data_IF_644487205023
#
_entry.id   IF_644487205023
#
_cell.length_a   1.000
_cell.length_b   1.000
_cell.length_c   1.000
_cell.angle_alpha   90.00
_cell.angle_beta   90.00
_cell.angle_gamma   90.00
#
_symmetry.space_group_name_H-M   'P 1'
#
loop_
_entity.id
_entity.type
_entity.pdbx_description
1 polymer ?
#
# COMPACT_ATOMS: atom_id res chain seq x y z
N UNK A 1 -3.66 -25.19 -54.59
CA UNK A 1 -2.14 -24.38 -53.87
C UNK A 1 -2.84 -23.49 -52.76
N UNK A 2 -3.00 -23.73 -51.50
CA UNK A 2 -3.88 -22.46 -50.27
C UNK A 2 -2.35 -21.43 -50.12
N UNK A 3 -2.69 -20.19 -50.27
CA UNK A 3 -2.42 -19.57 -50.74
C UNK A 3 -1.68 -18.79 -48.89
N UNK A 4 0.13 -18.81 -49.11
CA UNK A 4 0.33 -18.05 -47.66
C UNK A 4 0.03 -17.16 -46.91
N UNK A 5 -1.47 -16.65 -47.21
CA UNK A 5 -1.80 -15.17 -46.43
C UNK A 5 -1.88 -15.56 -45.36
N UNK A 6 -2.02 -16.69 -43.63
CA UNK A 6 -1.65 -16.05 -43.01
C UNK A 6 -0.15 -16.24 -42.45
N UNK A 7 0.89 -16.29 -43.08
CA UNK A 7 2.34 -16.05 -43.03
C UNK A 7 2.51 -14.81 -43.56
N UNK A 8 1.91 -14.27 -44.29
CA UNK A 8 2.52 -13.03 -45.09
C UNK A 8 1.58 -11.86 -43.92
N UNK A 9 0.73 -12.13 -43.09
CA UNK A 9 -0.10 -10.99 -42.53
C UNK A 9 0.71 -11.17 -41.02
N UNK A 10 1.15 -12.23 -40.81
CA UNK A 10 1.87 -12.67 -39.35
C UNK A 10 3.16 -11.80 -39.64
N UNK A 11 4.16 -12.10 -40.53
CA UNK A 11 5.41 -11.32 -40.57
C UNK A 11 4.96 -9.68 -40.72
N UNK A 12 3.52 -9.26 -41.07
CA UNK A 12 3.25 -7.55 -41.47
C UNK A 12 3.17 -7.02 -40.33
N UNK A 13 2.04 -7.98 -39.35
CA UNK A 13 1.94 -7.29 -37.64
C UNK A 13 3.10 -7.54 -36.95
N UNK A 14 3.89 -8.82 -37.38
CA UNK A 14 5.25 -8.99 -36.34
C UNK A 14 6.40 -7.79 -36.77
N UNK A 15 6.47 -7.24 -37.93
CA UNK A 15 7.30 -6.06 -38.29
C UNK A 15 6.79 -5.12 -37.92
N UNK A 16 5.42 -4.47 -37.73
CA UNK A 16 4.78 -3.09 -37.68
C UNK A 16 4.85 -3.63 -35.88
N UNK A 17 4.54 -4.61 -34.71
CA UNK A 17 4.72 -4.58 -33.84
C UNK A 17 6.18 -4.04 -33.33
N UNK A 18 7.20 -4.64 -33.86
CA UNK A 18 8.76 -4.32 -33.55
C UNK A 18 8.75 -2.83 -34.03
N UNK A 19 8.72 -2.65 -35.29
CA UNK A 19 9.12 -0.71 -35.42
C UNK A 19 8.32 -0.02 -34.08
N UNK A 20 7.11 -0.24 -33.46
CA UNK A 20 6.22 0.14 -32.80
C UNK A 20 7.04 0.05 -31.24
N UNK A 21 7.26 -0.83 -30.72
CA UNK A 21 8.09 -1.48 -29.60
C UNK A 21 9.75 -0.54 -29.73
N UNK A 22 9.97 -0.60 -30.66
CA UNK A 22 11.83 -0.14 -30.73
C UNK A 22 11.62 1.59 -30.83
N UNK A 23 10.59 2.27 -31.56
CA UNK A 23 10.14 3.54 -31.00
C UNK A 23 9.68 4.09 -30.38
N UNK A 24 9.30 3.06 -29.34
CA UNK A 24 8.85 3.17 -28.22
C UNK A 24 10.02 3.21 -26.96
N UNK A 25 11.08 2.04 -27.07
CA UNK A 25 12.33 2.02 -26.23
C UNK A 25 13.26 3.08 -26.51
N UNK A 26 13.03 3.69 -27.33
CA UNK A 26 14.30 4.74 -28.08
C UNK A 26 13.81 5.75 -26.81
N UNK A 27 12.37 6.31 -26.81
CA UNK A 27 12.18 7.73 -26.36
C UNK A 27 11.77 7.12 -24.42
N UNK A 28 12.09 5.96 -24.12
CA UNK A 28 11.98 5.54 -22.54
C UNK A 28 12.70 6.37 -22.25
N UNK A 29 12.55 7.10 -20.94
CA UNK A 29 13.44 7.26 -19.89
C UNK A 29 13.76 5.90 -19.00
N UNK A 30 14.83 5.79 -19.58
CA UNK A 30 15.72 4.01 -19.03
C UNK A 30 15.36 4.64 -17.11
N UNK A 31 15.94 5.87 -16.53
CA UNK A 31 15.34 5.72 -15.12
C UNK A 31 14.30 5.52 -14.72
N UNK A 32 13.53 6.36 -15.60
CA UNK A 32 11.51 6.24 -14.60
C UNK A 32 11.53 4.74 -15.05
N UNK A 33 11.93 3.91 -16.23
CA UNK A 33 10.97 2.70 -16.02
C UNK A 33 11.48 1.94 -15.03
N UNK A 34 13.08 2.09 -14.40
CA UNK A 34 13.48 1.07 -13.42
C UNK A 34 12.68 1.63 -12.40
N UNK A 35 12.54 2.70 -11.77
CA UNK A 35 12.19 3.47 -10.91
C UNK A 35 10.34 2.78 -11.13
N UNK A 36 9.77 3.21 -11.93
CA UNK A 36 8.31 1.98 -12.17
C UNK A 36 8.29 0.49 -11.72
N UNK A 37 9.35 -0.01 -12.46
CA UNK A 37 9.07 -1.88 -11.87
C UNK A 37 9.97 -1.23 -10.53
N UNK A 38 10.66 -1.14 -9.57
CA UNK A 38 10.91 -1.22 -8.65
C UNK A 38 9.93 -0.64 -7.52
N UNK A 39 9.28 0.20 -8.01
CA UNK A 39 7.88 0.55 -7.22
C UNK A 39 7.04 -0.96 -7.17
N UNK A 40 6.95 -1.10 -8.35
CA UNK A 40 5.86 -2.51 -8.76
C UNK A 40 6.43 -3.71 -7.58
N UNK A 41 7.76 -4.37 -8.13
CA UNK A 41 8.20 -5.06 -7.16
C UNK A 41 8.27 -4.68 -5.87
N UNK A 42 8.20 -3.77 -5.44
CA UNK A 42 7.96 -3.36 -3.73
C UNK A 42 6.70 -3.49 -3.34
N UNK A 43 5.78 -3.17 -4.07
CA UNK A 43 4.36 -3.78 -3.88
C UNK A 43 3.83 -5.85 -3.88
N UNK A 44 4.76 -5.99 -5.10
CA UNK A 44 4.44 -7.66 -4.70
C UNK A 44 5.48 -7.97 -3.71
N UNK A 45 6.02 -7.09 -3.00
CA UNK A 45 6.87 -8.47 -1.84
C UNK A 45 6.35 -8.23 -0.71
N UNK A 46 5.32 -6.54 -0.60
CA UNK A 46 4.61 -6.45 0.25
C UNK A 46 3.28 -7.16 0.38
N UNK A 47 3.04 -8.00 -1.04
CA UNK A 47 1.86 -8.99 -0.97
C UNK A 47 1.92 -10.48 -0.17
N UNK A 48 3.52 -10.76 -1.11
CA UNK A 48 3.93 -11.65 -0.93
C UNK A 48 4.53 -11.96 0.36
N UNK A 49 5.10 -10.87 1.47
CA UNK A 49 4.95 -11.39 3.11
C UNK A 49 3.65 -11.55 3.58
N UNK A 50 2.29 -10.71 3.69
CA UNK A 50 1.47 -10.70 4.17
C UNK A 50 0.61 -12.14 3.81
N UNK A 51 1.00 -13.25 2.76
CA UNK A 51 0.64 -13.92 2.29
C UNK A 51 1.46 -15.32 3.37
N UNK A 52 3.16 -14.64 3.40
CA UNK A 52 3.76 -15.70 3.69
C UNK A 52 3.40 -16.01 5.25
N UNK A 53 2.95 -14.75 6.31
CA UNK A 53 2.01 -14.90 7.61
C UNK A 53 1.03 -15.28 7.40
N UNK A 54 -0.46 -15.33 5.98
CA UNK A 54 -1.34 -16.51 6.18
C UNK A 54 -1.01 -17.74 6.61
N UNK A 55 -0.19 -18.29 5.56
CA UNK A 55 0.06 -19.65 5.58
C UNK A 55 0.67 -20.06 6.45
N UNK A 56 1.25 -19.30 7.40
CA UNK A 56 1.98 -19.67 8.91
C UNK A 56 0.86 -20.08 10.02
N UNK A 57 -0.06 -18.85 9.68
CA UNK A 57 -1.13 -19.06 10.43
C UNK A 57 -2.03 -20.25 9.98
N UNK A 58 -2.32 -20.61 9.00
CA UNK A 58 -2.80 -21.64 8.34
C UNK A 58 -2.10 -23.45 8.97
N UNK A 59 -0.75 -23.14 9.27
CA UNK A 59 0.20 -23.91 9.72
C UNK A 59 -0.16 -24.04 11.14
N UNK A 60 -0.93 -23.49 11.72
CA UNK A 60 -1.52 -23.42 12.99
C UNK A 60 -0.05 -22.87 14.36
N UNK A 61 0.79 -22.02 13.43
CA UNK A 61 1.47 -21.77 14.47
C UNK A 61 1.85 -20.66 15.67
N UNK A 62 0.50 -19.41 14.95
CA UNK A 62 0.21 -18.81 16.22
C UNK A 62 -1.40 -19.07 16.43
N UNK A 63 -1.49 -20.09 16.89
CA UNK A 63 -2.35 -20.97 18.10
C UNK A 63 -3.25 -21.34 16.75
N UNK A 64 -4.58 -21.83 17.10
CA UNK A 64 -5.53 -22.08 16.11
C UNK A 64 -6.64 -21.86 15.35
N UNK A 65 -5.79 -21.98 13.66
CA UNK A 65 -6.74 -21.25 12.76
C UNK A 65 -7.79 -22.27 12.04
N UNK A 66 -7.22 -23.39 11.77
CA UNK A 66 -7.72 -24.96 11.40
C UNK A 66 -8.04 -25.99 12.33
N UNK A 67 -9.00 -26.35 12.92
CA UNK A 67 -9.28 -27.50 13.33
C UNK A 67 -8.91 -29.04 12.67
N UNK A 68 -8.70 -29.90 13.03
CA UNK A 68 -8.97 -31.54 12.71
C UNK A 68 -9.46 -32.44 12.50
N UNK A 69 -11.15 -31.54 13.07
CA UNK A 69 -12.18 -32.50 12.42
C UNK A 69 -13.08 -31.74 12.11
N UNK A 70 -12.78 -30.26 12.03
CA UNK A 70 -13.56 -28.94 11.36
C UNK A 70 -12.88 -28.10 10.54
N UNK A 71 -12.87 -28.02 8.95
CA UNK A 71 -11.74 -27.38 8.23
C UNK A 71 -11.58 -26.37 8.27
N UNK A 72 -12.62 -25.56 9.17
CA UNK A 72 -12.35 -24.15 9.42
C UNK A 72 -13.02 -24.01 10.79
N UNK A 73 -12.26 -23.28 11.81
CA UNK A 73 -12.75 -22.53 12.90
C UNK A 73 -13.30 -21.26 12.80
N UNK A 74 -14.73 -21.02 13.16
CA UNK A 74 -15.38 -19.62 12.99
C UNK A 74 -14.48 -18.31 13.41
N UNK A 75 -14.30 -17.46 12.77
CA UNK A 75 -13.76 -16.22 13.05
C UNK A 75 -13.86 -15.58 14.90
N UNK A 76 -14.94 -15.84 15.18
CA UNK A 76 -15.35 -15.60 16.61
C UNK A 76 -14.70 -16.34 17.34
N UNK A 77 -14.15 -17.43 17.29
CA UNK A 77 -13.50 -18.14 18.48
C UNK A 77 -11.97 -18.22 18.57
N UNK A 78 -11.31 -17.64 17.33
CA UNK A 78 -10.40 -17.14 17.27
C UNK A 78 -9.17 -16.12 18.02
N UNK A 79 -8.60 -16.29 18.47
CA UNK A 79 -7.85 -15.35 19.43
C UNK A 79 -7.68 -13.95 18.26
N UNK A 80 -7.52 -12.93 18.59
CA UNK A 80 -7.84 -11.75 18.37
C UNK A 80 -6.93 -10.87 17.02
N UNK A 81 -5.72 -11.26 17.06
CA UNK A 81 -4.70 -11.56 15.91
C UNK A 81 -5.26 -12.34 14.84
N UNK A 82 -5.94 -13.80 15.09
CA UNK A 82 -6.22 -14.56 13.80
C UNK A 82 -7.84 -14.12 13.21
N UNK A 83 -8.53 -13.30 14.00
CA UNK A 83 -9.85 -12.90 13.80
C UNK A 83 -9.72 -12.28 12.40
N UNK A 84 -10.58 -12.67 11.60
CA UNK A 84 -11.39 -12.22 10.53
C UNK A 84 -11.90 -10.47 10.52
N UNK A 85 -11.28 -9.67 10.06
CA UNK A 85 -11.52 -8.08 10.26
C UNK A 85 -12.83 -8.46 9.38
N UNK A 86 -13.19 -8.29 7.80
CA UNK A 86 -14.14 -8.37 6.93
C UNK A 86 -14.58 -9.39 6.16
N UNK A 87 -15.69 -9.24 5.40
CA UNK A 87 -16.01 -10.42 4.51
C UNK A 87 -15.78 -9.80 2.94
N UNK A 88 -15.36 -10.05 2.07
CA UNK A 88 -15.60 -8.72 1.20
C UNK A 88 -16.57 -10.15 -0.02
N UNK A 89 -16.34 -11.30 0.26
CA UNK A 89 -16.63 -12.94 -0.41
C UNK A 89 -17.90 -12.42 -1.33
N UNK A 90 -18.84 -11.53 -1.00
CA UNK A 90 -20.35 -11.48 -1.59
C UNK A 90 -20.06 -10.52 -2.77
N UNK A 91 -19.10 -9.73 -3.11
CA UNK A 91 -18.87 -8.93 -3.94
C UNK A 91 -17.15 -9.28 -5.09
N UNK A 92 -16.12 -9.72 -4.09
CA UNK A 92 -15.13 -9.63 -4.81
C UNK A 92 -14.32 -10.81 -3.86
N UNK A 93 -14.98 -12.18 -4.21
CA UNK A 93 -14.53 -13.51 -3.92
C UNK A 93 -13.34 -13.51 -5.25
N UNK A 94 -12.24 -14.33 -4.39
CA UNK A 94 -11.02 -14.80 -5.35
C UNK A 94 -11.16 -16.02 -5.83
N UNK A 95 -12.23 -16.72 -5.33
CA UNK A 95 -12.02 -18.30 -5.87
C UNK A 95 -13.32 -18.48 -6.89
N UNK A 96 -13.92 -17.31 -7.33
CA UNK A 96 -15.28 -17.51 -8.20
C UNK A 96 -14.41 -16.66 -9.23
N UNK A 97 -13.29 -15.63 -9.14
CA UNK A 97 -13.24 -14.56 -9.91
C UNK A 97 -11.63 -14.77 -10.13
N UNK A 98 -10.40 -15.32 -11.05
CA UNK A 98 -9.43 -15.35 -11.83
C UNK A 98 -8.94 -14.05 -11.34
N UNK A 99 -9.26 -12.83 -11.67
CA UNK A 99 -8.86 -11.41 -11.47
C UNK A 99 -8.87 -11.06 -9.83
N UNK A 100 -9.64 -11.36 -8.84
CA UNK A 100 -9.13 -10.94 -8.16
C UNK A 100 -8.09 -12.49 -7.00
N UNK A 101 -7.91 -13.75 -7.77
CA UNK A 101 -6.82 -14.67 -7.47
C UNK A 101 -5.65 -14.15 -7.99
N UNK A 102 -5.85 -13.28 -9.22
CA UNK A 102 -4.01 -12.85 -9.58
C UNK A 102 -3.79 -11.28 -8.71
N UNK A 103 -4.88 -10.65 -8.01
CA UNK A 103 -4.61 -9.80 -7.39
C UNK A 103 -4.36 -10.21 -5.88
N UNK A 104 -4.50 -11.37 -5.85
CA UNK A 104 -3.80 -11.97 -4.32
C UNK A 104 -2.64 -12.17 -4.35
N UNK A 105 -2.34 -13.38 -5.86
CA UNK A 105 -0.94 -13.92 -5.82
C UNK A 105 0.01 -12.45 -5.55
N UNK A 106 -0.37 -11.42 -6.67
CA UNK A 106 0.27 -10.48 -6.82
C UNK A 106 0.54 -9.34 -5.72
N UNK A 107 -0.69 -8.96 -5.10
CA UNK A 107 -0.29 -8.05 -4.30
C UNK A 107 -0.77 -8.14 -2.74
N UNK A 108 -1.31 -9.50 -2.21
CA UNK A 108 -1.86 -9.91 -1.61
C UNK A 108 -3.39 -9.47 -1.10
N UNK A 109 -3.86 -9.44 -1.84
CA UNK A 109 -5.10 -9.30 -1.91
C UNK A 109 -5.96 -10.41 -1.47
N UNK A 110 -6.86 -9.91 0.04
CA UNK A 110 -7.66 -11.09 0.54
C UNK A 110 -8.59 -10.62 0.81
N UNK A 111 -9.92 -11.67 0.09
CA UNK A 111 -11.65 -11.37 0.65
C UNK A 111 -11.61 -11.92 2.11
N UNK A 112 -11.11 -12.67 2.77
CA UNK A 112 -11.19 -12.39 4.31
C UNK A 112 -10.06 -12.33 5.18
N UNK A 113 -9.25 -10.80 5.03
CA UNK A 113 -7.94 -11.10 5.90
C UNK A 113 -8.33 -10.74 7.37
N UNK A 114 -6.91 -11.38 8.02
CA UNK A 114 -6.90 -11.53 9.05
C UNK A 114 -6.12 -10.35 9.30
N UNK A 115 -6.43 -9.69 10.87
CA UNK A 115 -5.79 -9.05 11.78
C UNK A 115 -4.15 -9.09 11.47
N UNK A 116 -3.16 -10.11 11.15
CA UNK A 116 -2.09 -10.68 11.44
C UNK A 116 -1.59 -10.36 9.93
N UNK A 117 -2.25 -10.82 8.44
CA UNK A 117 -2.31 -10.25 7.27
C UNK A 117 -2.42 -9.40 7.27
N UNK A 118 -2.87 -8.10 7.86
CA UNK A 118 -3.42 -7.07 7.29
C UNK A 118 -1.94 -5.89 7.87
N UNK A 119 -1.84 -5.98 9.71
CA UNK A 119 -0.82 -5.70 10.16
C UNK A 119 0.60 -5.85 9.58
N UNK A 120 0.94 -7.02 9.28
CA UNK A 120 2.24 -7.48 8.52
C UNK A 120 2.46 -6.81 6.55
N UNK A 121 1.19 -6.54 6.55
CA UNK A 121 1.45 -5.66 5.38
C UNK A 121 1.92 -4.28 5.11
N UNK A 122 1.08 -3.43 5.94
CA UNK A 122 1.74 -2.25 6.19
C UNK A 122 2.67 -2.22 7.28
N UNK A 123 3.18 -2.68 8.23
CA UNK A 123 4.50 -3.16 8.61
C UNK A 123 5.74 -2.74 7.42
N UNK A 124 5.18 -3.64 6.36
CA UNK A 124 6.47 -3.53 4.97
C UNK A 124 6.37 -2.70 4.94
N UNK A 125 5.44 -1.96 4.49
CA UNK A 125 5.68 -0.06 4.05
C UNK A 125 6.18 0.36 4.77
N UNK A 126 5.58 0.75 6.48
CA UNK A 126 6.80 1.15 7.05
C UNK A 126 8.46 1.31 6.65
N UNK A 127 8.86 -0.27 6.59
CA UNK A 127 10.05 -0.56 6.87
C UNK A 127 10.85 0.14 5.81
N UNK A 128 10.28 -0.28 4.79
CA UNK A 128 10.75 0.34 3.01
C UNK A 128 10.97 1.78 3.35
N UNK A 129 9.87 2.56 3.72
CA UNK A 129 10.01 3.73 4.34
C UNK A 129 11.03 4.45 4.93
N UNK A 130 11.15 3.74 6.51
CA UNK A 130 12.17 3.83 7.10
C UNK A 130 13.96 3.94 6.25
N UNK A 131 13.94 2.83 5.66
CA UNK A 131 15.28 2.97 4.61
C UNK A 131 15.26 3.57 3.70
N UNK A 132 13.81 3.96 2.92
CA UNK A 132 14.07 4.99 1.62
C UNK A 132 14.88 6.35 2.63
N UNK A 133 13.95 6.82 3.51
CA UNK A 133 14.44 7.97 4.69
C UNK A 133 15.91 7.89 5.04
N UNK A 134 16.15 6.81 5.41
CA UNK A 134 17.72 6.25 6.23
C UNK A 134 18.97 6.25 4.60
N UNK A 135 18.49 5.70 3.30
CA UNK A 135 19.35 6.26 2.26
C UNK A 135 19.41 7.77 1.87
N UNK A 136 18.87 8.35 1.44
CA UNK A 136 18.10 10.09 1.23
C UNK A 136 18.76 10.76 2.32
N UNK A 137 19.45 10.29 3.30
CA UNK A 137 19.52 11.30 4.55
C UNK A 137 20.87 12.18 4.43
N UNK A 138 21.61 11.48 3.30
CA UNK A 138 22.74 12.46 2.55
C UNK A 138 22.07 13.69 2.13
N UNK A 139 20.51 13.26 0.74
CA UNK A 139 20.40 14.31 0.11
C UNK A 139 19.78 15.82 0.65
N UNK A 140 18.67 15.12 1.80
CA UNK A 140 18.49 16.26 3.12
C UNK A 140 19.68 17.03 3.62
N UNK A 141 21.04 16.32 3.86
CA UNK A 141 21.86 17.37 4.70
C UNK A 141 23.00 18.48 3.00
N UNK A 142 22.44 18.08 1.99
CA UNK A 142 23.41 18.71 0.87
C UNK A 142 22.78 20.07 0.45
N UNK A 143 21.07 19.65 0.85
CA UNK A 143 20.20 20.98 0.74
C UNK A 143 20.26 22.36 0.93
N UNK A 144 20.99 22.84 -0.20
CA UNK A 144 21.20 24.18 0.39
C UNK A 144 20.35 25.69 1.07
N UNK A 145 18.96 24.44 0.21
CA UNK A 145 17.77 25.70 0.71
C UNK A 145 16.85 25.49 1.61
N UNK A 146 16.84 26.75 2.69
CA UNK A 146 16.20 25.97 4.02
C UNK A 146 14.65 25.67 3.96
N UNK A 147 14.17 26.03 2.59
CA UNK A 147 12.73 25.69 2.53
C UNK A 147 12.55 24.25 2.21
N UNK A 148 13.49 23.75 1.76
CA UNK A 148 13.72 22.51 1.15
C UNK A 148 13.76 21.36 2.22
N UNK A 149 14.62 21.73 3.01
CA UNK A 149 14.94 21.49 4.24
C UNK A 149 14.12 21.35 5.29
N UNK A 150 13.53 22.43 5.51
CA UNK A 150 12.20 22.32 6.44
C UNK A 150 10.85 21.15 5.80
N UNK A 151 10.74 21.29 4.45
CA UNK A 151 9.44 20.28 3.87
C UNK A 151 10.05 19.00 4.35
N UNK A 152 11.19 18.00 3.80
CA UNK A 152 11.18 16.87 4.11
C UNK A 152 11.60 16.90 5.44
N UNK A 153 12.10 17.38 6.58
CA UNK A 153 11.58 17.38 7.92
C UNK A 153 10.43 17.01 8.12
N UNK A 154 9.51 18.32 8.07
CA UNK A 154 8.21 18.43 8.52
C UNK A 154 7.48 16.64 8.11
N UNK A 155 7.67 16.53 7.09
CA UNK A 155 7.06 15.11 6.25
C UNK A 155 7.65 13.65 7.10
N UNK A 156 9.21 13.91 7.11
CA UNK A 156 9.63 13.35 8.15
C UNK A 156 9.23 12.77 9.72
N UNK A 157 8.78 13.83 9.91
CA UNK A 157 8.08 14.13 11.56
C UNK A 157 6.33 13.63 11.34
N UNK A 158 5.74 14.14 10.39
CA UNK A 158 4.56 13.66 10.12
C UNK A 158 4.71 12.26 10.18
N UNK A 159 5.21 11.88 9.28
CA UNK A 159 5.60 10.09 9.22
C UNK A 159 5.77 9.22 10.47
N UNK A 160 6.67 9.79 10.99
CA UNK A 160 6.98 9.14 12.66
C UNK A 160 5.25 9.28 13.30
N UNK A 161 5.26 10.51 13.70
CA UNK A 161 3.44 10.44 14.59
C UNK A 161 2.62 9.54 13.92
N UNK A 162 2.82 9.33 12.27
CA UNK A 162 1.10 8.49 11.87
C UNK A 162 1.61 6.73 12.11
N UNK A 163 2.94 6.57 12.28
CA UNK A 163 3.61 5.29 12.49
C UNK A 163 3.53 4.85 14.07
N UNK A 164 3.51 5.69 14.83
CA UNK A 164 3.09 5.83 16.41
C UNK A 164 1.53 5.48 16.49
N UNK A 165 1.14 6.53 15.49
CA UNK A 165 -0.38 6.39 16.07
C UNK A 165 -0.95 5.55 15.59
N UNK A 166 -0.56 4.06 14.32
CA UNK A 166 -0.90 3.19 13.27
C UNK A 166 -0.61 1.86 15.06
N UNK A 167 0.95 1.95 15.73
CA UNK A 167 1.31 1.33 16.80
C UNK A 167 -0.19 1.12 17.62
N UNK A 168 -0.32 1.92 18.38
CA UNK A 168 -1.22 2.66 19.55
C UNK A 168 -2.92 2.26 18.91
N UNK A 169 -2.92 2.05 17.50
CA UNK A 169 -4.19 1.51 17.30
C UNK A 169 -4.76 0.12 16.95
N UNK A 170 -2.97 -0.59 16.65
CA UNK A 170 -2.47 -2.14 16.94
C UNK A 170 -3.00 -2.25 18.42
N UNK A 171 -2.95 -1.84 19.37
CA UNK A 171 -2.59 -2.14 20.50
C UNK A 171 -4.09 -2.09 21.29
N UNK A 172 -5.07 -1.55 20.82
CA UNK A 172 -6.49 -1.19 21.50
C UNK A 172 -7.41 -0.99 19.61
N UNK A 173 -7.94 -2.23 19.27
CA UNK A 173 -8.49 -2.12 18.00
C UNK A 173 -9.78 -1.29 18.02
N UNK A 174 -10.08 -0.22 18.22
CA UNK A 174 -11.74 -0.08 17.47
C UNK A 174 -11.24 0.44 15.85
N UNK A 175 -12.25 0.27 15.17
CA UNK A 175 -12.62 -0.31 13.27
C UNK A 175 -12.53 1.33 13.17
N UNK A 176 -12.76 2.55 13.88
CA UNK A 176 -12.67 3.97 13.22
C UNK A 176 -11.42 4.21 13.62
N UNK A 177 -10.81 3.53 14.79
CA UNK A 177 -9.46 4.13 15.00
C UNK A 177 -8.51 3.73 13.98
N UNK A 178 -8.48 2.45 13.89
CA UNK A 178 -7.45 1.71 12.93
C UNK A 178 -7.85 2.37 11.34
N UNK A 179 -8.89 2.59 10.87
CA UNK A 179 -9.01 3.06 9.58
C UNK A 179 -8.37 4.45 9.44
N UNK A 180 -8.85 5.21 10.57
CA UNK A 180 -8.44 6.35 10.08
C UNK A 180 -6.92 6.31 10.10
N UNK A 181 -5.78 5.88 11.01
CA UNK A 181 -4.40 5.80 11.22
C UNK A 181 -4.03 4.87 10.00
N UNK A 182 -4.76 4.24 8.90
CA UNK A 182 -3.89 3.60 7.78
C UNK A 182 -4.00 4.70 7.06
N UNK A 183 -4.89 5.25 6.73
CA UNK A 183 -6.04 6.29 5.90
C UNK A 183 -4.62 6.97 6.20
N UNK A 184 -4.29 7.97 6.89
CA UNK A 184 -3.26 8.79 7.48
C UNK A 184 -1.57 8.26 7.15
N UNK A 185 -1.60 7.47 7.76
CA UNK A 185 -0.05 6.72 7.61
C UNK A 185 0.05 5.77 6.02
N UNK A 186 -0.50 5.91 5.11
CA UNK A 186 -0.82 5.83 3.68
C UNK A 186 -0.37 7.20 3.02
N UNK A 187 -1.52 7.71 3.37
CA UNK A 187 -1.31 9.97 3.06
C UNK A 187 0.45 10.14 3.12
N UNK A 188 0.59 9.30 4.53
CA UNK A 188 2.00 10.06 4.59
C UNK A 188 3.23 9.39 3.97
N UNK A 189 2.84 8.03 3.84
CA UNK A 189 4.04 7.42 2.99
C UNK A 189 4.39 7.91 1.71
N UNK A 190 3.24 8.49 0.99
CA UNK A 190 3.08 9.12 -0.38
C UNK A 190 3.74 10.19 -0.29
N UNK A 191 3.51 10.65 1.06
CA UNK A 191 4.15 12.59 1.32
C UNK A 191 5.90 11.99 1.36
N UNK A 192 6.31 11.33 2.13
CA UNK A 192 7.76 10.83 1.79
C UNK A 192 8.08 10.88 0.40
N UNK A 193 7.30 10.01 0.01
CA UNK A 193 7.70 10.05 -1.47
C UNK A 193 8.02 10.76 -2.21
N UNK A 194 6.89 12.03 -2.51
CA UNK A 194 6.97 13.01 -2.74
C UNK A 194 8.28 13.94 -2.34
N UNK A 195 8.61 13.91 -1.21
CA UNK A 195 9.01 15.25 -0.44
C UNK A 195 10.70 14.80 -1.05
N UNK A 196 11.10 13.50 -1.27
CA UNK A 196 12.40 13.17 -1.41
C UNK A 196 12.68 13.18 -2.93
N UNK A 197 11.53 13.19 -3.60
CA UNK A 197 12.05 13.62 -5.54
C UNK A 197 11.77 12.57 -6.02
N UNK A 198 11.56 11.48 -5.29
CA UNK A 198 11.64 9.64 -5.89
C UNK A 198 10.43 10.15 -7.14
N UNK A 199 9.40 10.59 -7.35
CA UNK A 199 8.91 10.90 -8.51
C UNK A 199 9.04 12.14 -9.35
N UNK A 200 10.01 12.98 -9.17
CA UNK A 200 10.37 14.13 -9.62
C UNK A 200 10.88 13.99 -10.91
N UNK A 201 11.03 12.64 -11.27
CA UNK A 201 11.74 12.19 -12.72
C UNK A 201 10.16 12.01 -13.16
N UNK A 202 9.36 11.82 -13.49
CA UNK A 202 8.35 11.60 -14.24
C UNK A 202 7.21 12.76 -14.25
N UNK A 203 7.40 12.96 -15.83
CA UNK A 203 7.08 14.72 -15.90
C UNK A 203 5.65 14.91 -16.02
N UNK A 204 4.87 13.61 -15.49
CA UNK A 204 3.38 14.69 -15.00
C UNK A 204 3.68 14.79 -13.33
N UNK A 205 4.18 13.96 -13.08
CA UNK A 205 4.56 14.16 -11.07
C UNK A 205 5.03 15.62 -11.12
N UNK A 206 6.41 15.78 -11.94
CA UNK A 206 7.04 16.46 -11.69
C UNK A 206 6.72 17.86 -12.21
N UNK A 207 5.33 18.35 -12.74
CA UNK A 207 4.76 19.31 -12.96
C UNK A 207 3.63 19.62 -12.17
N UNK A 208 2.94 18.49 -11.36
CA UNK A 208 2.29 18.98 -10.54
C UNK A 208 2.55 18.75 -9.28
N UNK A 209 3.90 18.93 -8.55
CA UNK A 209 4.62 18.56 -7.32
C UNK A 209 3.98 19.31 -6.33
N UNK A 210 3.63 20.76 -6.40
CA UNK A 210 3.41 21.98 -5.18
C UNK A 210 1.92 21.27 -5.20
N UNK A 211 0.87 20.80 -6.37
CA UNK A 211 -0.32 20.26 -6.33
C UNK A 211 -0.57 19.20 -5.34
N UNK A 212 -0.07 18.35 -5.17
CA UNK A 212 0.30 17.31 -4.45
C UNK A 212 0.68 17.12 -3.08
N UNK A 213 1.40 17.77 -3.06
CA UNK A 213 2.28 18.49 -1.18
C UNK A 213 1.28 19.02 -0.96
N UNK A 214 0.13 19.92 -1.37
CA UNK A 214 -0.92 20.51 -0.66
C UNK A 214 -1.88 19.41 -0.78
N UNK A 215 -2.49 18.58 -1.58
CA UNK A 215 -3.38 18.06 -1.30
C UNK A 215 -3.05 17.15 -0.30
N UNK A 216 -2.04 16.40 0.07
CA UNK A 216 -1.34 15.78 1.42
C UNK A 216 -1.36 16.14 2.35
N UNK A 217 -0.48 17.91 2.46
CA UNK A 217 -1.10 18.48 3.87
C UNK A 217 -2.38 18.60 4.39
N UNK A 218 -2.92 18.70 3.13
CA UNK A 218 -4.29 18.89 3.41
C UNK A 218 -5.45 17.53 4.03
N UNK A 219 -4.97 16.88 2.99
CA UNK A 219 -5.75 15.73 3.60
C UNK A 219 -5.12 15.10 4.89
N UNK A 220 -3.97 15.02 5.59
CA UNK A 220 -3.45 14.41 6.88
C UNK A 220 -3.94 15.38 7.18
N UNK A 221 -4.12 17.23 6.97
CA UNK A 221 -5.05 18.00 8.32
C UNK A 221 -6.91 18.09 8.35
N UNK A 222 -7.14 17.40 7.32
CA UNK A 222 -8.48 16.86 7.27
C UNK A 222 -8.79 15.58 8.03
N UNK A 223 -8.05 14.71 7.96
CA UNK A 223 -8.25 13.69 8.71
C UNK A 223 -7.99 13.84 10.63
N UNK A 224 -6.90 14.34 10.95
CA UNK A 224 -6.47 14.76 12.02
C UNK A 224 -7.69 15.68 13.22
N UNK A 225 -8.50 16.51 12.27
CA UNK A 225 -9.80 16.94 12.50
C UNK A 225 -10.83 16.05 12.84
N UNK A 226 -10.89 15.09 11.53
CA UNK A 226 -12.16 14.67 11.67
C UNK A 226 -12.20 13.63 12.91
N UNK A 227 -11.15 13.05 12.75
CA UNK A 227 -10.67 12.11 14.20
C UNK A 227 -10.68 12.70 15.60
N UNK A 228 -10.58 13.80 15.52
CA UNK A 228 -10.42 14.48 17.26
C UNK A 228 -12.36 15.07 17.38
N UNK A 229 -12.96 15.02 15.82
CA UNK A 229 -14.30 15.49 16.13
C UNK A 229 -15.03 14.27 16.41
N UNK A 230 -15.10 12.90 15.97
CA UNK A 230 -15.37 11.96 16.26
C UNK A 230 -15.31 11.66 17.80
N UNK A 231 -13.75 11.46 18.24
CA UNK A 231 -13.59 11.15 19.51
C UNK A 231 -14.34 11.97 20.72
N UNK A 232 -14.32 13.06 20.27
CA UNK A 232 -15.49 14.59 21.08
C UNK A 232 -16.83 13.97 21.04
N UNK A 233 -17.24 13.25 19.84
CA UNK A 233 -18.28 12.90 19.57
C UNK A 233 -19.01 11.94 20.60
N UNK A 234 -17.98 10.64 20.49
CA UNK A 234 -18.14 9.13 21.41
C UNK A 234 -18.09 9.90 22.96
N UNK A 235 -17.26 10.77 23.40
CA UNK A 235 -17.01 11.54 24.97
C UNK A 235 -18.35 11.85 25.09
N UNK A 236 -19.08 12.67 24.79
CA UNK A 236 -20.88 13.39 24.89
C UNK A 236 -21.57 12.79 24.80
N UNK A 237 -21.64 11.41 24.08
CA UNK A 237 -22.56 10.22 23.65
C UNK A 237 -22.74 9.35 25.21
N UNK A 238 -21.50 8.97 25.33
CA UNK A 238 -21.16 7.74 26.71
C UNK A 238 -21.59 8.88 27.77
N UNK A 239 -21.46 10.24 28.06
CA UNK A 239 -22.09 11.08 29.03
C UNK A 239 -23.20 10.84 29.12
N UNK A 240 -24.08 11.02 28.00
CA UNK A 240 -25.43 11.32 27.92
C UNK A 240 -26.47 9.94 28.27
N UNK A 241 -25.32 8.76 28.21
CA UNK A 241 -25.97 7.66 28.81
C UNK A 241 -25.69 6.92 30.34
N UNK A 242 -25.47 7.54 30.94
CA UNK A 242 -24.70 7.66 32.47
C UNK A 242 -26.14 8.52 32.79
#
# INVERSE_FOLDING_TARGET
EGVPLPGILGLVVGIGAAILMFKGLLKLNVQAFFLSTSIILVAFAAGLVSRAFHEWQEANWFGPYKDADLNTIPSLERDWYNATMWSTKACCSDSDNEFFAMMRALFGYQDTPTFLEWITYFAYWAIITVILMYMFREDIRSAKNRTAAFIKVSTGLMWLFTLIGFIFACANPTWIGLFITIVSFLLSNIGILAAYDVFTRWAVFANNRKTIMYVMGGGFAFLTVFSFSIIIAQLVCEDSTS
#
